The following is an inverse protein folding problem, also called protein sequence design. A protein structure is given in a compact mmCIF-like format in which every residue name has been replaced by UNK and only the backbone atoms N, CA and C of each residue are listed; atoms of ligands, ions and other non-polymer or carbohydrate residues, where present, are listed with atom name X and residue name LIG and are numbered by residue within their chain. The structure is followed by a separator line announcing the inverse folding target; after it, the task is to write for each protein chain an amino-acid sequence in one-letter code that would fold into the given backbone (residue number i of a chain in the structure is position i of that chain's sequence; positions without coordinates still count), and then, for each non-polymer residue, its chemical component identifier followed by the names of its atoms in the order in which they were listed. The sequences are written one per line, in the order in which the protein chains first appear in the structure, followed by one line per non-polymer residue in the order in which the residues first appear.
data_IF_657208079439
#
_entry.id   IF_657208079439
#
_cell.length_a   1.000
_cell.length_b   1.000
_cell.length_c   1.000
_cell.angle_alpha   90.00
_cell.angle_beta   90.00
_cell.angle_gamma   90.00
#
_symmetry.space_group_name_H-M   'P 1'
#
loop_
_entity.id
_entity.type
_entity.pdbx_description
1 polymer ?
#
# COMPACT_ATOMS: atom_id res chain seq x y z
N UNK A 1 -7.25 2.12 17.03
CA UNK A 1 -7.31 1.45 15.47
C UNK A 1 -7.82 2.67 14.73
N UNK A 2 -6.06 2.86 13.70
CA UNK A 2 -6.22 3.65 12.06
C UNK A 2 -7.42 2.36 11.27
N UNK A 3 -8.46 3.36 10.75
CA UNK A 3 -8.84 2.69 9.45
C UNK A 3 -7.80 1.85 9.09
N UNK A 4 -7.70 0.73 8.38
CA UNK A 4 -5.98 0.11 7.75
C UNK A 4 -7.22 -0.79 6.60
N UNK A 5 -6.33 -1.72 5.98
CA UNK A 5 -6.39 -2.76 5.04
C UNK A 5 -6.63 -3.76 6.68
N UNK A 6 -7.25 -4.89 6.14
CA UNK A 6 -7.67 -6.37 6.91
C UNK A 6 -6.44 -6.76 7.05
N UNK A 7 -5.22 -6.91 6.24
CA UNK A 7 -4.65 -7.65 5.15
C UNK A 7 -3.96 -7.40 3.77
N UNK A 8 -3.12 -8.27 3.20
CA UNK A 8 -2.21 -8.30 2.20
C UNK A 8 -3.26 -7.52 0.99
N UNK A 9 -2.84 -6.63 0.53
CA UNK A 9 -4.23 -5.84 -0.58
C UNK A 9 -3.53 -6.70 -1.99
N UNK A 10 -4.02 -7.42 -2.78
CA UNK A 10 -3.61 -8.37 -3.64
C UNK A 10 -3.42 -7.96 -5.10
N UNK A 11 -4.21 -7.10 -5.28
CA UNK A 11 -4.31 -6.50 -6.48
C UNK A 11 -4.90 -4.54 -6.75
N UNK A 12 -4.89 -4.33 -7.67
CA UNK A 12 -5.20 -2.50 -7.86
C UNK A 12 -6.61 -2.45 -7.00
N UNK A 13 -7.79 -3.44 -7.84
CA UNK A 13 -8.91 -2.97 -7.52
C UNK A 13 -9.24 -3.14 -6.11
N UNK A 14 -8.52 -3.49 -5.50
CA UNK A 14 -8.80 -4.23 -4.15
C UNK A 14 -8.25 -2.80 -3.27
N UNK A 15 -7.18 -2.17 -3.82
CA UNK A 15 -6.63 -1.17 -3.46
C UNK A 15 -6.96 0.12 -3.59
N UNK A 16 -7.71 0.15 -4.78
CA UNK A 16 -8.96 1.24 -4.93
C UNK A 16 -10.34 1.20 -4.04
N UNK A 17 -10.41 -0.12 -3.59
CA UNK A 17 -12.04 -0.03 -3.19
C UNK A 17 -11.80 -0.24 -1.61
N UNK A 18 -10.85 -0.50 -0.84
CA UNK A 18 -10.18 0.10 0.62
C UNK A 18 -9.58 1.40 0.28
N UNK A 19 -9.07 1.92 -0.45
CA UNK A 19 -8.45 3.60 -0.44
C UNK A 19 -10.38 4.62 -0.68
N UNK A 20 -11.25 4.07 -1.21
CA UNK A 20 -12.54 4.90 -1.25
C UNK A 20 -12.99 4.23 0.08
N UNK A 21 -12.61 3.38 0.85
CA UNK A 21 -13.56 3.20 2.51
C UNK A 21 -13.06 3.70 3.60
N UNK A 22 -11.59 4.71 3.07
CA UNK A 22 -11.02 4.78 4.18
C UNK A 22 -10.41 6.17 4.29
N UNK A 23 -10.79 6.88 2.74
CA UNK A 23 -10.63 8.51 2.72
C UNK A 23 -8.95 8.46 2.40
N UNK A 24 -8.96 9.68 1.75
CA UNK A 24 -7.13 10.24 1.42
C UNK A 24 -7.47 11.08 2.35
N UNK A 25 -6.13 11.37 3.24
CA UNK A 25 -4.78 10.74 2.44
C UNK A 25 -4.65 9.60 3.17
N UNK A 26 -4.38 8.46 2.14
CA UNK A 26 -3.36 7.47 3.27
C UNK A 26 -2.25 6.93 2.77
N UNK A 27 -1.68 5.59 3.37
CA UNK A 27 -0.01 5.23 3.35
C UNK A 27 -0.30 4.39 2.86
N UNK A 28 -0.03 3.47 1.47
CA UNK A 28 0.42 2.12 1.19
C UNK A 28 2.09 1.84 1.47
N UNK A 29 1.86 0.72 2.89
CA UNK A 29 3.54 0.11 3.39
C UNK A 29 3.45 -1.39 2.71
N UNK A 30 4.39 -1.41 2.62
CA UNK A 30 5.23 -2.96 2.11
C UNK A 30 4.69 -3.56 4.14
N UNK A 31 3.83 -5.08 3.34
CA UNK A 31 3.22 -6.01 4.64
C UNK A 31 4.72 -6.78 5.85
N UNK A 32 5.68 -7.20 5.17
CA UNK A 32 7.28 -8.00 5.60
C UNK A 32 8.20 -6.67 5.95
N UNK A 33 7.40 -5.22 5.86
CA UNK A 33 8.52 -3.92 6.04
C UNK A 33 8.24 -3.50 7.68
N UNK A 34 8.96 -4.09 8.60
CA UNK A 34 8.84 -3.75 9.92
C UNK A 34 10.33 -2.78 10.22
N UNK A 35 9.66 -1.90 9.76
CA UNK A 35 11.07 -0.23 10.08
C UNK A 35 11.47 0.65 9.31
N UNK A 36 10.39 0.80 9.09
CA UNK A 36 9.76 2.19 7.80
C UNK A 36 10.07 2.16 6.50
N UNK A 37 10.38 1.04 6.23
CA UNK A 37 10.97 1.33 4.63
C UNK A 37 9.98 0.62 4.01
N UNK A 38 9.69 1.49 2.46
CA UNK A 38 8.83 0.85 1.60
C UNK A 38 7.41 1.76 1.69
N UNK A 39 7.21 2.61 2.70
CA UNK A 39 6.06 3.43 2.85
C UNK A 39 6.20 4.62 1.48
N UNK A 40 4.37 4.86 0.49
CA UNK A 40 4.42 5.56 0.00
C UNK A 40 3.15 6.18 0.44
N UNK A 41 3.05 7.86 0.42
CA UNK A 41 1.97 8.66 0.64
C UNK A 41 1.04 8.55 -0.17
N UNK A 42 -0.15 8.50 -0.83
CA UNK A 42 -0.89 8.33 -1.86
C UNK A 42 -2.00 9.65 -1.25
N UNK A 43 -2.44 10.73 -1.70
CA UNK A 43 -3.24 11.86 -1.31
C UNK A 43 -4.22 11.97 -2.28
N UNK A 44 -4.62 10.80 -3.08
CA UNK A 44 -5.74 11.14 -4.02
C UNK A 44 -5.80 9.75 -4.62
N UNK A 45 -6.70 8.77 -5.72
CA UNK A 45 -6.83 8.03 -6.45
C UNK A 45 -5.68 7.85 -7.34
N UNK A 46 -5.49 8.89 -8.28
CA UNK A 46 -4.67 9.11 -9.18
C UNK A 46 -3.80 8.91 -9.10
N UNK A 47 -2.82 9.32 -7.67
CA UNK A 47 -1.45 8.58 -7.11
C UNK A 47 -1.22 7.27 -6.31
N UNK A 48 -2.39 6.52 -6.36
CA UNK A 48 -2.80 5.44 -5.44
C UNK A 48 -2.29 4.27 -6.39
N UNK A 49 -2.54 4.47 -7.54
CA UNK A 49 -1.76 3.17 -8.59
C UNK A 49 0.01 3.01 -9.02
N UNK A 50 0.49 4.46 -9.24
CA UNK A 50 1.78 5.05 -8.89
C UNK A 50 2.36 4.10 -7.43
N UNK A 51 2.00 4.49 -6.42
CA UNK A 51 2.34 4.43 -5.08
C UNK A 51 2.22 2.99 -4.83
N UNK A 52 1.15 2.33 -5.41
CA UNK A 52 1.04 1.27 -5.28
C UNK A 52 2.43 -0.27 -5.93
N UNK A 53 2.39 0.28 -7.19
CA UNK A 53 3.33 -0.70 -8.01
C UNK A 53 4.58 -0.06 -7.44
N UNK A 54 5.23 1.16 -6.95
CA UNK A 54 6.02 1.71 -6.28
C UNK A 54 6.37 0.66 -4.88
N UNK A 55 5.26 0.62 -4.31
CA UNK A 55 5.70 -0.16 -2.56
C UNK A 55 5.97 -1.34 -3.25
N UNK A 56 4.88 -2.18 -3.66
CA UNK A 56 5.10 -3.31 -4.42
C UNK A 56 6.73 -3.89 -4.65
N UNK A 57 6.90 -2.99 -5.83
CA UNK A 57 8.96 -3.23 -5.99
C UNK A 57 9.48 -3.09 -5.30
N UNK A 58 9.31 -1.82 -4.43
CA UNK A 58 10.27 -1.98 -3.04
C UNK A 58 10.11 -3.18 -2.27
N UNK A 59 9.22 -3.29 -1.70
CA UNK A 59 8.92 -4.55 -0.72
C UNK A 59 9.43 -5.81 -1.37
N UNK A 60 9.54 -6.35 -2.70
CA UNK A 60 9.83 -7.71 -3.36
C UNK A 60 11.39 -6.67 -3.20
N UNK A 61 11.82 -6.02 -3.83
CA UNK A 61 13.88 -5.72 -3.66
C UNK A 61 14.14 -5.69 -2.54
N UNK A 62 12.98 -4.99 -0.89
CA UNK A 62 13.83 -5.31 -0.06
C UNK A 62 13.92 -6.60 1.15
N UNK A 63 13.04 -7.10 0.83
CA UNK A 63 12.37 -8.73 1.50
C UNK A 63 11.95 -9.98 0.61
N UNK A 64 12.00 -9.58 -0.92
CA UNK A 64 11.73 -10.90 -1.41
C UNK A 64 10.29 -11.02 -1.70
N UNK A 65 9.20 -10.65 -1.08
CA UNK A 65 7.92 -10.26 -1.04
C UNK A 65 7.25 -8.96 -1.81
N UNK A 66 6.43 -8.93 -2.52
CA UNK A 66 5.44 -7.61 -2.95
C UNK A 66 4.20 -7.65 -2.13
N UNK A 67 4.35 -8.27 -0.91
CA UNK A 67 2.95 -7.80 -0.38
C UNK A 67 3.12 -6.19 0.43
N UNK A 68 2.09 -5.73 -0.26
CA UNK A 68 1.64 -4.65 0.55
C UNK A 68 0.03 -4.25 1.39
N UNK A 69 0.32 -3.07 2.28
CA UNK A 69 -0.68 -3.48 3.31
C UNK A 69 -1.42 -1.57 3.23
#
# INVERSE_FOLDING_TARGET
MCPGSDGVIKNLKEAKEIALKIGFPLIVKASAGGGGRGMKLVLNSNSLESAFKSAKKEADAAFGNDDVI
#
